data_IF_120687576350
#
_entry.id   IF_120687576350
#
_cell.length_a   1.000
_cell.length_b   1.000
_cell.length_c   1.000
_cell.angle_alpha   90.00
_cell.angle_beta   90.00
_cell.angle_gamma   90.00
#
_symmetry.space_group_name_H-M   'P 1'
#
loop_
_entity.id
_entity.type
_entity.pdbx_description
1 polymer ?
#
# COMPACT_ATOMS: atom_id res chain seq x y z
N UNK A 1 -10.28 -26.97 -6.34
CA UNK A 1 -8.57 -27.69 -6.99
C UNK A 1 -7.89 -27.51 -6.51
N UNK A 2 -7.07 -27.04 -5.58
CA UNK A 2 -5.74 -26.65 -4.94
C UNK A 2 -4.78 -26.28 -6.28
N UNK A 3 -4.10 -25.19 -6.70
CA UNK A 3 -3.06 -25.22 -7.63
C UNK A 3 -2.02 -25.72 -7.40
N UNK A 4 -1.59 -26.59 -8.09
CA UNK A 4 -0.18 -27.78 -8.15
C UNK A 4 1.14 -26.76 -7.54
N UNK A 5 0.76 -25.55 -6.88
CA UNK A 5 1.82 -24.22 -6.80
C UNK A 5 1.85 -23.63 -5.55
N UNK A 6 0.97 -23.71 -4.57
CA UNK A 6 0.73 -23.00 -3.84
C UNK A 6 2.49 -22.67 -2.94
N UNK A 7 2.21 -20.93 -2.73
CA UNK A 7 3.75 -21.07 -2.13
C UNK A 7 3.75 -20.30 -0.70
N UNK A 8 4.44 -19.88 -0.13
CA UNK A 8 4.49 -19.06 0.88
C UNK A 8 5.37 -17.52 0.49
N UNK A 9 4.66 -16.34 -0.15
CA UNK A 9 4.99 -15.49 -0.67
C UNK A 9 5.25 -14.23 0.55
N UNK A 10 5.89 -13.75 1.09
CA UNK A 10 6.50 -12.59 1.95
C UNK A 10 6.32 -11.23 1.01
N UNK A 11 5.11 -10.21 1.44
CA UNK A 11 5.25 -8.83 1.19
C UNK A 11 5.97 -7.93 2.18
N UNK A 12 7.09 -7.62 1.57
CA UNK A 12 8.06 -6.84 2.40
C UNK A 12 8.04 -5.38 2.07
N UNK A 13 7.35 -4.26 2.83
CA UNK A 13 6.84 -3.51 2.56
C UNK A 13 7.08 -2.16 3.49
N UNK A 14 7.28 -0.88 2.94
CA UNK A 14 7.38 0.47 3.86
C UNK A 14 6.19 0.28 4.75
N UNK A 15 5.11 0.61 3.69
CA UNK A 15 3.67 0.75 4.12
C UNK A 15 2.68 -0.25 3.37
N UNK A 16 1.74 -0.86 4.13
CA UNK A 16 0.44 -1.53 3.32
C UNK A 16 -0.34 -0.20 2.13
N UNK A 17 0.17 0.03 1.14
CA UNK A 17 -0.34 1.11 0.16
C UNK A 17 -0.85 0.15 -0.77
N UNK A 18 -1.55 1.20 -1.31
CA UNK A 18 -2.45 0.22 -2.81
C UNK A 18 -1.81 -0.73 -3.42
N UNK A 19 -0.87 -0.74 -3.84
CA UNK A 19 -0.13 -1.69 -4.57
C UNK A 19 0.20 -3.15 -3.52
N UNK A 20 0.78 -2.83 -2.46
CA UNK A 20 0.94 -4.43 -1.68
C UNK A 20 -0.67 -4.85 -0.91
N UNK A 21 -1.59 -4.07 -0.69
CA UNK A 21 -3.07 -4.35 -1.12
C UNK A 21 -3.16 -5.05 -2.15
N UNK A 22 -3.30 -4.40 -3.73
CA UNK A 22 -3.62 -5.35 -4.39
C UNK A 22 -3.26 -6.41 -4.94
N UNK A 23 -1.50 -6.77 -4.83
CA UNK A 23 -0.63 -7.94 -4.78
C UNK A 23 -1.14 -8.69 -3.60
N UNK A 24 -1.33 -8.90 -2.30
CA UNK A 24 -1.72 -9.43 -1.29
C UNK A 24 -3.19 -9.59 -2.18
N UNK A 25 -3.87 -9.49 -2.24
CA UNK A 25 -5.47 -9.68 -2.86
C UNK A 25 -5.70 -11.04 -3.92
N UNK A 26 -4.73 -10.56 -4.96
CA UNK A 26 -4.45 -11.38 -5.97
C UNK A 26 -3.38 -12.57 -5.99
N UNK A 27 -2.49 -12.53 -5.02
CA UNK A 27 -2.05 -13.58 -4.91
C UNK A 27 -2.64 -14.67 -3.96
N UNK A 28 -3.06 -14.24 -2.90
CA UNK A 28 -4.01 -14.93 -2.14
C UNK A 28 -5.24 -15.47 -2.61
N UNK A 29 -6.06 -14.76 -3.52
CA UNK A 29 -6.76 -14.70 -4.39
C UNK A 29 -6.28 -16.39 -5.45
N UNK A 30 -5.41 -16.36 -5.95
CA UNK A 30 -4.50 -17.87 -6.61
C UNK A 30 -4.10 -18.85 -5.98
N UNK A 31 -4.41 -19.16 -4.97
CA UNK A 31 -3.96 -19.47 -2.99
C UNK A 31 -2.67 -19.66 -2.70
N UNK A 32 -1.86 -18.51 -3.22
CA UNK A 32 -0.54 -18.63 -2.22
C UNK A 32 -0.89 -18.51 -1.06
N UNK A 33 0.11 -18.39 0.32
CA UNK A 33 0.08 -18.46 1.85
C UNK A 33 0.53 -17.01 1.67
N UNK A 34 0.09 -15.58 1.82
CA UNK A 34 0.75 -14.72 1.60
C UNK A 34 0.58 -13.77 3.26
N UNK A 35 1.91 -13.08 3.29
CA UNK A 35 1.98 -12.87 5.03
C UNK A 35 2.56 -11.42 4.18
N UNK A 36 2.60 -10.63 5.12
CA UNK A 36 3.08 -9.35 5.16
C UNK A 36 3.86 -8.49 6.35
N UNK A 37 5.33 -8.24 5.92
CA UNK A 37 5.99 -7.68 7.05
C UNK A 37 6.57 -6.06 7.21
N UNK A 38 6.19 -5.00 7.43
CA UNK A 38 6.76 -3.81 7.14
C UNK A 38 8.23 -3.96 7.66
N UNK A 39 8.74 -3.26 6.68
CA UNK A 39 10.24 -3.01 6.25
C UNK A 39 10.39 -1.39 7.52
N UNK A 40 10.81 -1.77 8.83
CA UNK A 40 11.07 -1.13 9.52
C UNK A 40 12.59 -0.89 10.35
N UNK A 41 13.50 -2.83 10.32
CA UNK A 41 14.68 -2.19 10.61
C UNK A 41 15.13 -4.04 10.10
N UNK A 42 16.04 -3.88 9.96
CA UNK A 42 17.18 -5.25 9.47
C UNK A 42 16.83 -6.56 10.48
N UNK A 43 16.87 -6.43 11.73
CA UNK A 43 16.30 -7.47 12.48
C UNK A 43 15.06 -7.82 12.24
N UNK A 44 13.73 -6.82 12.36
CA UNK A 44 12.95 -7.13 11.83
C UNK A 44 12.37 -7.86 10.68
N UNK A 45 13.08 -7.55 9.66
CA UNK A 45 12.81 -8.43 8.16
C UNK A 45 13.94 -9.59 8.50
N UNK A 46 14.77 -9.67 9.03
CA UNK A 46 15.27 -11.37 9.32
C UNK A 46 14.55 -12.05 10.22
N UNK A 47 14.02 -11.25 11.51
CA UNK A 47 13.07 -12.68 12.29
C UNK A 47 11.31 -13.17 11.43
N UNK A 48 10.93 -11.68 10.47
CA UNK A 48 10.16 -12.51 9.65
C UNK A 48 10.23 -13.04 8.67
N UNK A 49 11.61 -12.86 8.14
CA UNK A 49 11.87 -14.23 6.76
C UNK A 49 11.99 -15.73 7.45
N UNK A 50 12.81 -15.50 9.12
CA UNK A 50 13.11 -16.77 9.61
C UNK A 50 11.43 -16.97 10.17
N UNK A 51 10.55 -16.74 10.73
CA UNK A 51 9.54 -16.92 11.63
C UNK A 51 8.60 -17.80 9.97
N UNK A 52 8.39 -16.93 8.71
CA UNK A 52 7.39 -17.32 7.64
C UNK A 52 7.98 -18.43 7.15
N UNK A 53 9.26 -18.06 6.57
CA UNK A 53 10.32 -19.21 5.53
C UNK A 53 9.69 -19.42 4.01
N UNK A 54 9.38 -17.70 3.43
CA UNK A 54 8.99 -17.85 2.52
C UNK A 54 9.58 -18.13 1.23
N UNK A 55 8.97 -19.11 0.39
CA UNK A 55 9.48 -19.54 -0.63
C UNK A 55 9.78 -17.79 -2.15
N UNK A 56 9.24 -16.99 -1.73
CA UNK A 56 9.31 -15.73 -2.21
C UNK A 56 9.19 -14.81 -1.30
N UNK A 57 10.07 -13.55 -1.51
CA UNK A 57 10.13 -12.24 -1.02
C UNK A 57 9.83 -11.59 -2.30
N UNK A 58 8.43 -10.58 -2.23
CA UNK A 58 8.19 -9.16 -3.52
C UNK A 58 7.98 -8.06 -2.08
N UNK A 59 8.98 -7.23 -2.62
CA UNK A 59 8.95 -5.77 -2.30
C UNK A 59 8.35 -4.77 -3.19
N UNK A 60 6.89 -4.44 -2.78
CA UNK A 60 6.12 -3.61 -3.62
C UNK A 60 6.75 -2.36 -3.44
N UNK A 61 7.16 -1.48 -2.12
CA UNK A 61 7.59 -0.22 -1.52
C UNK A 61 8.42 -0.65 -0.39
N UNK A 62 9.77 -0.33 -0.72
CA UNK A 62 10.84 -0.31 0.46
C UNK A 62 11.38 1.31 0.40
N UNK A 63 11.90 1.92 1.14
CA UNK A 63 12.92 2.86 1.77
C UNK A 63 14.41 2.83 2.05
N UNK A 64 14.50 1.48 2.59
CA UNK A 64 15.60 0.90 2.45
C UNK A 64 16.15 -0.61 1.69
N UNK A 65 17.51 -0.69 1.77
CA UNK A 65 17.88 -1.99 0.79
C UNK A 65 17.39 -2.97 1.94
N UNK A 66 16.93 -4.45 1.43
CA UNK A 66 16.80 -5.42 1.61
C UNK A 66 18.16 -6.35 2.57
N UNK A 67 18.29 -6.52 3.59
CA UNK A 67 19.39 -6.98 4.13
C UNK A 67 20.30 -8.32 3.41
N UNK A 68 21.70 -8.39 3.53
CA UNK A 68 22.50 -9.45 2.87
C UNK A 68 21.74 -10.56 3.53
N UNK A 69 21.65 -10.31 4.86
CA UNK A 69 21.51 -12.46 5.46
C UNK A 69 20.04 -12.38 4.57
N UNK A 70 18.92 -12.00 4.49
CA UNK A 70 17.91 -11.89 4.07
C UNK A 70 18.19 -12.24 2.18
N UNK A 71 18.34 -11.55 1.36
CA UNK A 71 18.44 -11.42 -0.32
C UNK A 71 19.31 -12.62 -0.67
N UNK A 72 20.49 -12.91 0.05
CA UNK A 72 21.62 -14.04 0.09
C UNK A 72 21.17 -15.27 0.23
N UNK A 73 20.21 -15.21 0.61
CA UNK A 73 19.04 -17.09 1.07
C UNK A 73 17.71 -16.87 0.22
N UNK A 74 17.34 -15.83 0.64
CA UNK A 74 15.66 -15.73 -0.26
C UNK A 74 15.59 -15.01 -1.48
N UNK A 75 14.87 -15.92 -2.83
CA UNK A 75 14.56 -15.09 -4.02
C UNK A 75 14.04 -14.10 -3.16
N UNK A 76 14.29 -12.56 -3.48
CA UNK A 76 13.71 -11.74 -3.37
C UNK A 76 13.54 -10.42 -4.89
N UNK A 77 11.89 -10.08 -5.14
CA UNK A 77 11.46 -9.28 -6.37
C UNK A 77 11.70 -7.74 -6.06
N UNK A 78 12.30 -7.12 -6.20
CA UNK A 78 11.59 -5.64 -6.09
C UNK A 78 11.16 -5.14 -7.10
N UNK A 79 9.84 -3.97 -6.76
CA UNK A 79 9.07 -3.42 -7.77
C UNK A 79 9.86 -2.42 -8.05
N UNK A 80 10.28 -2.04 -8.86
CA UNK A 80 10.66 -0.58 -9.27
C UNK A 80 9.93 -0.23 -10.46
N UNK A 81 9.49 1.13 -9.81
CA UNK A 81 8.26 2.18 -10.48
C UNK A 81 9.12 2.84 -11.63
N UNK A 82 9.96 2.41 -12.65
CA UNK A 82 10.66 2.61 -13.70
C UNK A 82 11.00 2.10 -15.04
N UNK A 83 11.81 2.19 -15.78
CA UNK A 83 12.03 2.11 -16.92
C UNK A 83 12.73 0.67 -16.95
N UNK A 84 13.09 -0.15 -17.59
CA UNK A 84 14.18 -1.44 -17.49
C UNK A 84 15.06 -0.58 -17.57
N UNK A 85 16.40 -0.73 -16.95
CA UNK A 85 17.78 0.03 -16.64
C UNK A 85 17.60 1.16 -15.42
N UNK A 86 16.45 1.73 -15.13
CA UNK A 86 16.55 2.91 -13.93
C UNK A 86 16.97 2.00 -13.19
N UNK A 87 17.34 3.47 -12.09
CA UNK A 87 18.14 2.50 -10.40
C UNK A 87 17.89 3.68 -9.89
N UNK A 88 17.52 4.84 -10.52
CA UNK A 88 17.11 5.98 -9.39
C UNK A 88 15.87 5.85 -8.14
N UNK A 89 16.40 6.96 -6.88
CA UNK A 89 15.13 7.03 -6.24
C UNK A 89 14.11 7.86 -6.99
N UNK A 90 12.79 7.50 -6.67
CA UNK A 90 11.45 8.12 -7.25
C UNK A 90 11.63 8.38 -8.53
N UNK A 91 11.99 6.97 -9.67
CA UNK A 91 11.71 7.02 -10.71
C UNK A 91 10.66 7.67 -11.28
N UNK A 92 9.64 7.54 -10.58
CA UNK A 92 8.27 8.35 -11.54
C UNK A 92 8.33 9.28 -11.40
N UNK A 93 8.31 10.24 -10.63
CA UNK A 93 8.91 11.54 -10.53
C UNK A 93 9.91 11.86 -11.63
N UNK A 94 10.55 12.06 -11.95
CA UNK A 94 11.87 12.44 -12.83
C UNK A 94 10.90 11.68 -14.08
N UNK A 95 10.62 11.08 -14.44
CA UNK A 95 10.21 10.74 -15.26
C UNK A 95 8.74 11.35 -16.12
N UNK A 96 8.13 11.49 -15.23
CA UNK A 96 6.43 12.71 -14.78
C UNK A 96 7.68 14.07 -15.23
N UNK A 97 8.66 14.40 -14.62
CA UNK A 97 8.77 15.67 -14.51
C UNK A 97 9.74 16.17 -15.86
N UNK A 98 10.82 14.95 -16.68
CA UNK A 98 11.39 15.57 -17.56
C UNK A 98 10.64 15.63 -19.01
N UNK A 99 8.88 15.31 -18.67
CA UNK A 99 8.05 15.75 -20.11
C UNK A 99 7.14 15.95 -19.92
N UNK A 100 7.35 17.15 -18.79
CA UNK A 100 6.08 18.34 -18.16
C UNK A 100 5.49 19.45 -19.23
N UNK A 101 4.95 18.92 -20.21
CA UNK A 101 4.08 20.08 -21.05
C UNK A 101 3.25 20.78 -19.79
N UNK A 102 3.34 22.28 -19.86
CA UNK A 102 2.40 23.00 -18.85
C UNK A 102 1.37 23.18 -19.80
N UNK A 103 0.28 22.10 -18.81
CA UNK A 103 -0.81 21.61 -19.38
C UNK A 103 -1.91 22.31 -18.31
N UNK A 104 -2.80 23.61 -18.91
CA UNK A 104 -3.95 23.97 -17.99
C UNK A 104 -4.99 23.22 -18.34
N UNK A 105 -5.67 23.14 -16.92
CA UNK A 105 -7.20 22.74 -17.10
C UNK A 105 -7.68 22.87 -18.13
N UNK A 106 -8.07 24.12 -18.54
CA UNK A 106 -8.48 24.52 -20.01
C UNK A 106 -8.12 23.56 -21.62
N UNK A 107 -6.59 23.42 -21.42
CA UNK A 107 -6.07 22.73 -22.18
C UNK A 107 -5.99 21.49 -21.95
N UNK A 108 -6.46 20.89 -21.15
CA UNK A 108 -6.48 19.11 -21.26
C UNK A 108 -8.45 19.16 -21.21
N UNK A 109 -8.99 20.20 -20.73
CA UNK A 109 -10.31 20.04 -21.81
C UNK A 109 -10.62 20.23 -22.93
N UNK A 110 -9.48 20.94 -23.66
CA UNK A 110 -9.32 21.62 -25.28
C UNK A 110 -9.17 20.05 -26.25
N UNK A 111 -7.87 19.15 -24.94
CA UNK A 111 -7.64 17.81 -25.82
C UNK A 111 -8.41 16.61 -25.48
N UNK A 112 -9.42 16.76 -25.03
CA UNK A 112 -10.49 15.72 -24.51
C UNK A 112 -9.96 14.54 -23.68
N UNK A 113 -8.48 15.01 -22.85
CA UNK A 113 -8.14 14.14 -22.36
C UNK A 113 -9.14 14.22 -20.64
N UNK A 114 -9.73 15.16 -20.18
CA UNK A 114 -11.31 14.94 -19.21
C UNK A 114 -12.41 15.11 -20.01
N UNK A 115 -12.99 13.80 -19.58
CA UNK A 115 -14.24 13.95 -20.01
C UNK A 115 -15.34 14.61 -19.56
N UNK A 116 -16.08 15.64 -20.11
CA UNK A 116 -17.30 16.73 -19.76
C UNK A 116 -17.89 15.87 -18.46
N UNK A 117 -17.94 16.10 -16.92
CA UNK A 117 -18.23 15.21 -16.21
C UNK A 117 -19.64 15.19 -16.34
N UNK A 118 -19.86 13.48 -16.32
CA UNK A 118 -20.88 12.50 -15.90
C UNK A 118 -22.68 12.65 -16.18
N UNK A 119 -23.20 12.07 -17.15
CA UNK A 119 -24.54 12.49 -17.53
C UNK A 119 -25.79 12.65 -16.66
N UNK A 120 -26.06 12.90 -16.27
CA UNK A 120 -27.24 12.88 -14.68
C UNK A 120 -27.92 14.14 -14.64
N UNK A 121 -29.35 14.13 -13.43
CA UNK A 121 -29.14 15.18 -13.55
C UNK A 121 -28.58 15.38 -12.02
N UNK A 122 -27.98 17.11 -12.52
CA UNK A 122 -26.99 17.45 -11.50
C UNK A 122 -28.03 18.08 -10.30
N UNK A 123 -29.46 18.21 -10.40
CA UNK A 123 -30.15 18.54 -9.17
C UNK A 123 -30.29 16.93 -7.99
N UNK A 124 -30.63 16.06 -8.95
CA UNK A 124 -31.04 14.84 -7.96
C UNK A 124 -29.35 14.56 -7.39
N UNK A 125 -27.87 14.54 -8.04
CA UNK A 125 -26.37 14.25 -7.78
C UNK A 125 -26.34 15.50 -6.66
N UNK A 126 -26.91 16.64 -6.58
CA UNK A 126 -26.66 17.41 -5.41
C UNK A 126 -27.38 17.05 -3.74
N UNK A 127 -28.54 16.49 -4.52
CA UNK A 127 -29.27 15.90 -3.30
C UNK A 127 -28.95 14.98 -2.64
N UNK A 128 -28.25 14.13 -3.30
CA UNK A 128 -27.49 12.70 -3.06
C UNK A 128 -26.71 13.11 -2.60
N UNK A 129 -25.61 13.94 -2.80
CA UNK A 129 -24.25 14.63 -1.78
C UNK A 129 -24.65 15.14 -1.14
N UNK A 130 -25.96 16.14 -0.76
CA UNK A 130 -25.80 16.94 0.42
C UNK A 130 -26.38 15.81 1.67
N UNK A 131 -27.25 14.71 1.48
CA UNK A 131 -27.18 13.91 2.04
C UNK A 131 -25.86 13.16 3.14
N UNK A 132 -25.01 12.50 1.49
CA UNK A 132 -23.55 11.43 2.23
C UNK A 132 -22.78 12.88 2.83
N UNK A 133 -22.76 14.23 2.60
CA UNK A 133 -21.84 14.89 3.38
C UNK A 133 -22.65 15.10 4.93
N UNK A 134 -23.76 15.47 4.97
CA UNK A 134 -24.17 15.77 6.35
C UNK A 134 -23.80 14.25 7.04
N UNK A 135 -23.88 13.37 6.99
CA UNK A 135 -23.45 11.53 7.50
C UNK A 135 -21.71 12.20 7.43
N UNK A 136 -21.43 12.15 6.69
CA UNK A 136 -19.87 12.64 6.68
C UNK A 136 -19.46 13.55 7.56
N UNK A 137 -19.83 14.56 7.80
CA UNK A 137 -19.71 15.89 8.75
C UNK A 137 -20.63 14.80 10.64
N UNK A 138 -21.43 14.68 10.31
CA UNK A 138 -21.70 13.59 11.74
C UNK A 138 -20.24 12.93 11.86
N UNK A 139 -20.03 11.84 11.50
CA UNK A 139 -19.03 11.62 11.55
C UNK A 139 -17.51 12.36 11.63
N UNK A 140 -17.47 12.96 11.52
CA UNK A 140 -16.16 13.74 11.20
C UNK A 140 -16.48 14.81 12.80
N UNK A 141 -17.46 14.75 13.09
CA UNK A 141 -17.56 15.45 14.37
C UNK A 141 -17.59 14.77 15.29
N UNK A 142 -17.62 13.71 15.37
CA UNK A 142 -17.44 12.63 16.66
C UNK A 142 -16.41 12.20 16.41
N UNK A 143 -15.04 12.24 15.26
CA UNK A 143 -13.85 11.72 15.08
C UNK A 143 -12.92 12.82 16.17
N UNK A 144 -13.37 14.55 15.18
CA UNK A 144 -12.69 15.66 15.87
C UNK A 144 -13.09 15.65 17.46
N UNK A 145 -14.08 15.75 17.82
CA UNK A 145 -15.12 16.26 19.12
C UNK A 145 -15.06 15.40 20.04
N UNK A 146 -15.63 13.74 19.81
CA UNK A 146 -15.58 13.09 20.35
C UNK A 146 -15.21 12.32 21.56
N UNK A 147 -15.06 11.55 22.06
CA UNK A 147 -14.08 10.91 23.44
C UNK A 147 -12.84 10.07 23.15
N UNK A 148 -13.10 9.40 21.96
CA UNK A 148 -12.18 8.81 21.12
C UNK A 148 -10.89 9.63 20.54
N UNK A 149 -9.90 9.36 21.22
CA UNK A 149 -8.70 9.70 20.56
C UNK A 149 -8.21 9.05 18.97
N UNK A 150 -8.59 8.07 19.16
CA UNK A 150 -7.95 7.40 17.74
C UNK A 150 -7.25 8.26 16.51
N UNK A 151 -8.37 9.25 16.09
CA UNK A 151 -8.24 10.03 15.50
C UNK A 151 -7.41 10.43 15.38
N UNK A 152 -6.81 11.63 17.00
CA UNK A 152 -5.83 12.37 16.66
C UNK A 152 -4.78 12.22 17.09
N UNK A 153 -4.93 10.58 17.42
CA UNK A 153 -3.24 9.81 17.43
C UNK A 153 -3.04 9.36 16.15
N UNK A 154 -4.09 9.27 15.60
CA UNK A 154 -3.56 8.59 13.99
C UNK A 154 -3.27 9.69 12.99
N UNK A 155 -4.08 11.16 13.34
CA UNK A 155 -3.38 12.06 12.09
C UNK A 155 -2.32 12.52 12.61
N UNK A 156 -1.79 12.46 14.13
CA UNK A 156 -0.53 12.94 14.28
C UNK A 156 1.04 12.40 13.48
N UNK A 157 0.41 10.87 13.63
CA UNK A 157 1.57 9.91 13.01
C UNK A 157 1.38 10.35 11.56
N UNK A 158 -0.15 10.38 11.24
CA UNK A 158 -0.01 11.00 9.29
C UNK A 158 0.63 12.39 9.25
N UNK A 159 0.58 13.82 9.62
CA UNK A 159 1.13 14.34 9.40
C UNK A 159 2.70 14.51 9.90
N UNK A 160 3.20 13.71 11.29
CA UNK A 160 4.59 13.81 11.14
C UNK A 160 5.09 12.28 10.67
N UNK A 161 4.47 11.66 9.65
CA UNK A 161 5.31 10.26 9.15
C UNK A 161 5.91 9.54 10.23
N UNK A 162 5.60 9.34 11.55
CA UNK A 162 5.47 8.14 12.48
C UNK A 162 5.71 7.29 11.55
N UNK A 163 7.10 6.81 11.87
CA UNK A 163 7.03 5.24 11.64
C UNK A 163 6.52 4.23 12.33
N UNK A 164 5.72 3.42 12.12
CA UNK A 164 5.12 2.07 12.38
C UNK A 164 6.06 1.32 13.28
N UNK A 165 5.87 1.03 14.35
CA UNK A 165 6.90 0.47 15.23
C UNK A 165 6.50 -1.22 14.73
N UNK A 166 6.11 -1.65 14.26
CA UNK A 166 5.09 -2.88 14.27
C UNK A 166 4.27 -3.06 12.96
N UNK A 167 4.47 -4.53 12.41
CA UNK A 167 3.54 -4.55 11.23
C UNK A 167 1.78 -5.53 12.28
N UNK A 168 1.33 -4.72 11.80
CA UNK A 168 -0.16 -5.01 12.55
C UNK A 168 -0.69 -6.65 12.04
N UNK A 169 -1.00 -6.90 13.39
CA UNK A 169 -0.98 -8.46 13.35
C UNK A 169 -1.95 -9.72 12.11
N UNK A 170 -2.95 -8.70 11.67
CA UNK A 170 -4.22 -9.53 11.03
C UNK A 170 -3.20 -9.22 9.57
N UNK A 171 -1.92 -8.46 9.34
CA UNK A 171 -1.49 -8.47 8.22
C UNK A 171 -0.24 -9.50 8.37
N UNK A 172 0.91 -9.74 9.22
CA UNK A 172 1.74 -10.39 9.71
C UNK A 172 1.24 -11.60 10.42
N UNK A 173 0.71 -12.55 9.61
CA UNK A 173 0.25 -13.83 9.80
C UNK A 173 1.17 -14.59 10.76
N UNK A 174 2.63 -14.47 10.32
CA UNK A 174 3.62 -15.36 10.65
C UNK A 174 3.96 -14.89 12.30
N UNK A 175 2.94 -13.80 12.85
CA UNK A 175 3.31 -13.77 14.11
C UNK A 175 1.97 -13.29 15.08
N UNK A 176 0.88 -14.15 14.73
CA UNK A 176 0.39 -14.73 15.22
C UNK A 176 -0.18 -15.84 16.12
N UNK A 177 -0.24 -15.58 17.28
CA UNK A 177 -0.37 -16.45 18.36
C UNK A 177 -0.47 -18.19 17.96
N UNK A 178 0.28 -19.09 17.70
CA UNK A 178 -0.17 -20.60 17.60
C UNK A 178 0.45 -20.44 15.84
N UNK A 179 1.12 -19.57 15.39
CA UNK A 179 1.57 -19.95 14.24
C UNK A 179 2.72 -20.97 13.92
N UNK A 180 2.34 -21.99 13.34
CA UNK A 180 3.97 -23.29 13.30
C UNK A 180 3.83 -23.00 11.52
N UNK A 181 5.09 -23.06 11.15
CA UNK A 181 5.62 -23.56 9.71
C UNK A 181 4.94 -25.14 9.77
N UNK A 182 4.19 -25.35 8.71
CA UNK A 182 3.19 -26.81 8.09
C UNK A 182 4.46 -27.58 7.70
#
# INVERSE_FOLDING_TARGET
>A
MLTANAMRILLLSHAFNSLTQRLGAELRQRGHLVSVEFDISDSVTEEAAALFAPDLIVAPYLRRAVPESVWSRHVCLIVHPGVVGDRRPSALDWAVMHNRQPLTAQGAQALGLTDACLPGDVSAFHAELAAYRNEEIAHMHRNFYGFDPSYHVTRHHFVHKSLTSWTPRHLARHRELGWKLA
#
